data_IF_226796544722
#
_entry.id   IF_226796544722
#
_cell.length_a   1.000
_cell.length_b   1.000
_cell.length_c   1.000
_cell.angle_alpha   90.00
_cell.angle_beta   90.00
_cell.angle_gamma   90.00
#
_symmetry.space_group_name_H-M   'P 1'
#
loop_
_entity.id
_entity.type
_entity.pdbx_description
1 polymer ?
#
# COMPACT_ATOMS: atom_id res chain seq x y z
N UNK A 1 6.79 -10.05 -6.35
CA UNK A 1 6.09 -10.10 -5.01
C UNK A 1 6.99 -9.21 -4.59
N UNK A 2 6.87 -8.27 -4.35
CA UNK A 2 7.66 -6.95 -3.17
C UNK A 2 7.16 -6.33 -1.47
N UNK A 3 7.95 -6.48 -1.12
CA UNK A 3 7.73 -6.36 0.69
C UNK A 3 8.07 -4.86 0.92
N UNK A 4 7.18 -4.33 1.91
CA UNK A 4 7.47 -2.82 2.11
C UNK A 4 6.50 -2.81 3.35
N UNK A 5 6.44 -1.34 4.07
CA UNK A 5 6.48 -1.09 5.06
C UNK A 5 5.05 0.33 5.01
N UNK A 6 4.14 0.41 5.17
CA UNK A 6 3.04 1.22 5.31
C UNK A 6 3.46 2.85 5.58
N UNK A 7 3.98 3.87 4.57
CA UNK A 7 4.29 4.67 5.59
C UNK A 7 2.87 6.09 5.93
N UNK A 8 2.19 5.97 5.30
CA UNK A 8 0.52 6.74 5.51
C UNK A 8 -0.12 5.82 4.78
N UNK A 9 -1.62 5.36 5.40
CA UNK A 9 -2.52 5.64 4.50
C UNK A 9 -3.87 6.31 5.22
N UNK A 10 -4.64 6.73 4.81
CA UNK A 10 -5.76 7.79 4.70
C UNK A 10 -7.02 6.83 4.09
N UNK A 11 -7.32 6.03 5.27
CA UNK A 11 -8.68 5.22 5.07
C UNK A 11 -10.23 6.12 4.70
N UNK A 12 -9.82 7.67 4.92
CA UNK A 12 -11.35 8.13 4.47
C UNK A 12 -11.18 8.53 3.12
N UNK A 13 -10.07 8.95 2.67
CA UNK A 13 -9.67 9.32 0.89
C UNK A 13 -8.98 8.39 0.23
N UNK A 14 -9.23 7.03 1.16
CA UNK A 14 -8.75 5.36 0.15
C UNK A 14 -7.86 5.53 -0.39
N UNK A 15 -6.51 6.29 0.12
CA UNK A 15 -4.86 5.80 -0.30
C UNK A 15 -3.59 5.92 0.56
N UNK A 16 -2.98 5.59 -0.02
CA UNK A 16 -1.60 6.06 0.83
C UNK A 16 -0.04 5.67 -0.16
N UNK A 17 0.44 5.46 0.98
CA UNK A 17 2.05 5.43 -0.04
C UNK A 17 2.97 4.04 1.61
N UNK A 18 3.45 3.41 0.29
CA UNK A 18 4.40 2.11 0.61
C UNK A 18 5.87 2.48 0.71
N UNK A 19 6.48 2.37 1.88
CA UNK A 19 8.05 2.40 1.50
C UNK A 19 8.45 1.02 1.29
N UNK A 20 9.27 0.73 0.34
CA UNK A 20 9.71 -0.55 -0.39
C UNK A 20 10.89 -0.91 0.62
N UNK A 21 10.89 -2.44 1.17
CA UNK A 21 12.24 -2.76 1.95
C UNK A 21 13.37 -2.71 1.21
N UNK A 22 13.64 -2.73 0.18
CA UNK A 22 14.44 -2.68 -1.34
C UNK A 22 15.50 -1.14 -1.05
N UNK A 23 14.55 -0.02 -0.08
CA UNK A 23 15.09 1.26 -0.26
C UNK A 23 15.11 2.00 -2.04
N UNK A 24 13.92 1.39 -2.21
CA UNK A 24 13.74 1.99 -3.94
C UNK A 24 12.72 3.09 -3.35
N UNK A 25 11.76 3.55 -4.62
CA UNK A 25 10.92 4.90 -4.23
C UNK A 25 10.07 4.38 -3.56
N UNK A 26 8.79 5.40 -2.68
CA UNK A 26 7.85 4.85 -2.16
C UNK A 26 7.01 4.52 -2.94
N UNK A 27 5.82 3.57 -2.99
CA UNK A 27 4.73 3.22 -3.88
C UNK A 27 3.32 3.95 -3.63
N UNK A 28 2.96 4.72 -4.20
CA UNK A 28 1.36 4.48 -4.10
C UNK A 28 0.29 3.70 -3.86
N UNK A 29 -0.31 3.91 -2.90
CA UNK A 29 -1.47 2.34 -3.10
C UNK A 29 -3.01 3.06 -2.83
N UNK A 30 -3.80 2.83 -4.02
CA UNK A 30 -5.05 3.24 -3.56
C UNK A 30 -6.10 1.74 -3.27
N UNK A 31 -7.19 2.11 -2.20
CA UNK A 31 -7.85 1.17 -1.69
C UNK A 31 -8.64 0.02 -3.09
N UNK A 32 -8.46 0.32 -4.10
CA UNK A 32 -9.37 -0.30 -4.94
C UNK A 32 -8.19 -1.46 -5.00
N UNK A 33 -7.08 -1.40 -4.96
CA UNK A 33 -6.39 -2.60 -5.25
C UNK A 33 -5.82 -3.09 -3.98
N UNK A 34 -6.30 -3.12 -2.74
CA UNK A 34 -6.17 -4.00 -1.43
C UNK A 34 -7.09 -5.12 -1.64
N UNK A 35 -6.07 -6.19 -1.80
CA UNK A 35 -6.85 -7.69 -1.62
C UNK A 35 -7.58 -7.74 -0.54
N UNK A 36 -9.19 -7.74 -0.08
CA UNK A 36 -9.67 -8.36 0.97
C UNK A 36 -11.45 -8.08 -0.14
N UNK A 37 -12.20 -8.23 0.79
CA UNK A 37 -13.69 -8.31 1.07
C UNK A 37 -14.40 -7.58 2.06
N UNK A 38 -14.96 -6.29 2.36
CA UNK A 38 -15.31 -5.42 3.21
C UNK A 38 -14.18 -4.26 3.58
N UNK A 39 -13.96 -3.82 3.99
CA UNK A 39 -13.01 -2.37 4.44
C UNK A 39 -11.77 -2.19 4.64
N UNK A 40 -11.03 -2.02 3.22
CA UNK A 40 -10.15 -1.99 2.67
C UNK A 40 -9.21 -1.00 3.34
N UNK A 41 -8.60 -1.27 4.07
CA UNK A 41 -7.57 -0.40 4.81
C UNK A 41 -6.17 -1.08 4.79
N UNK A 42 -5.78 -0.04 5.48
CA UNK A 42 -3.78 -0.33 5.64
C UNK A 42 -3.57 0.59 7.36
N UNK A 43 -2.73 -0.14 7.83
CA UNK A 43 -2.38 0.59 9.14
C UNK A 43 -0.89 1.11 8.98
N UNK A 44 -0.88 2.26 9.35
CA UNK A 44 0.85 2.71 9.67
C UNK A 44 1.63 2.23 9.84
N UNK A 45 2.81 1.62 9.59
CA UNK A 45 3.71 0.73 10.38
C UNK A 45 3.79 -0.66 9.57
N UNK A 46 2.34 -0.84 8.99
CA UNK A 46 1.86 -2.32 8.66
C UNK A 46 3.30 -2.60 7.05
N UNK A 47 3.28 -3.87 8.12
CA UNK A 47 4.19 -4.90 6.95
C UNK A 47 3.16 -5.41 5.83
N UNK A 48 3.69 -5.20 4.24
CA UNK A 48 2.66 -5.55 3.39
C UNK A 48 3.70 -6.00 2.43
N UNK A 49 2.54 -7.19 1.74
CA UNK A 49 3.24 -8.03 0.47
C UNK A 49 2.43 -7.29 -0.84
N UNK A 50 3.07 -7.22 -2.35
CA UNK A 50 2.29 -6.29 -3.04
C UNK A 50 2.84 -6.88 -4.10
N UNK A 51 2.37 -6.48 -4.97
CA UNK A 51 2.82 -6.74 -6.65
C UNK A 51 2.52 -5.25 -7.94
N UNK A 52 4.26 -5.00 -7.71
CA UNK A 52 3.95 -3.30 -8.82
C UNK A 52 3.93 -2.96 -9.82
N UNK A 53 2.43 -3.00 -10.14
CA UNK A 53 1.56 -3.17 -11.49
C UNK A 53 2.10 -1.31 -12.41
N UNK A 54 1.53 -1.54 -13.36
CA UNK A 54 1.73 -0.30 -13.95
C UNK A 54 0.18 0.79 -13.85
N UNK A 55 0.75 2.17 -12.73
CA UNK A 55 -0.58 2.87 -12.24
C UNK A 55 -1.42 3.35 -13.68
N UNK A 56 -2.49 2.95 -13.11
CA UNK A 56 -3.87 3.21 -14.17
C UNK A 56 -4.60 4.23 -13.87
#
# INVERSE_FOLDING_TARGET
MATGTVKFFNSEKGYGFISRDDNSEDIFVHFSQIAGSGYRNLEEGQKVEFEVGPGR
#
